data_IF_272130180309
#
_entry.id   IF_272130180309
#
_cell.length_a   1.000
_cell.length_b   1.000
_cell.length_c   1.000
_cell.angle_alpha   90.00
_cell.angle_beta   90.00
_cell.angle_gamma   90.00
#
_symmetry.space_group_name_H-M   'P 1'
#
loop_
_entity.id
_entity.type
_entity.pdbx_description
1 polymer ?
#
# COMPACT_ATOMS: atom_id res chain seq x y z
N UNK A 1 -33.98 -12.46 -6.90
CA UNK A 1 -33.99 -11.43 -6.78
C UNK A 1 -33.75 -11.17 -5.26
N UNK A 2 -32.68 -10.66 -5.33
CA UNK A 2 -31.53 -9.41 -5.83
C UNK A 2 -30.48 -9.96 -5.80
N UNK A 3 -29.72 -9.36 -7.35
CA UNK A 3 -28.36 -9.60 -7.76
C UNK A 3 -28.21 -8.03 -7.57
N UNK A 4 -26.59 -8.14 -6.19
CA UNK A 4 -25.73 -7.22 -6.23
C UNK A 4 -25.12 -7.25 -6.65
N UNK A 5 -24.31 -6.77 -7.68
CA UNK A 5 -23.30 -6.68 -8.71
C UNK A 5 -22.63 -5.03 -8.31
N UNK A 6 -21.46 -5.86 -7.37
CA UNK A 6 -20.62 -4.15 -7.60
C UNK A 6 -19.53 -4.73 -8.38
N UNK A 7 -19.99 -4.56 -9.75
CA UNK A 7 -18.58 -3.99 -10.87
C UNK A 7 -17.70 -3.07 -9.91
N UNK A 8 -16.13 -3.61 -9.69
CA UNK A 8 -14.91 -2.28 -9.54
C UNK A 8 -14.35 -2.69 -10.65
N UNK A 9 -14.69 -1.74 -12.32
CA UNK A 9 -13.59 -1.55 -12.81
C UNK A 9 -12.79 -0.53 -12.62
N UNK A 10 -11.43 -1.05 -13.05
CA UNK A 10 -10.10 -0.18 -12.56
C UNK A 10 -9.20 -0.95 -13.36
N UNK A 11 -9.30 -1.35 -14.32
CA UNK A 11 -7.51 -0.91 -15.42
C UNK A 11 -6.52 -1.78 -15.04
N UNK A 12 -6.48 -3.11 -15.30
CA UNK A 12 -5.43 -4.03 -15.35
C UNK A 12 -4.33 -3.09 -17.04
N UNK A 13 -3.79 -2.07 -16.47
CA UNK A 13 -2.72 -1.37 -16.49
C UNK A 13 -1.61 -2.15 -16.12
N UNK A 14 -1.17 -3.33 -16.47
CA UNK A 14 0.31 -4.21 -16.01
C UNK A 14 1.43 -3.38 -16.70
N UNK A 15 1.66 -2.26 -17.25
CA UNK A 15 2.91 -2.14 -18.37
C UNK A 15 3.93 -2.27 -17.30
N UNK A 16 4.29 -3.98 -17.57
CA UNK A 16 5.59 -4.66 -16.93
C UNK A 16 6.80 -3.97 -16.91
N UNK A 17 7.35 -3.42 -15.91
CA UNK A 17 8.60 -2.49 -15.80
C UNK A 17 8.43 -1.20 -15.87
N UNK A 18 7.58 -0.82 -15.33
CA UNK A 18 8.09 0.52 -14.09
C UNK A 18 9.02 0.48 -12.90
N UNK A 19 9.98 0.82 -13.40
CA UNK A 19 11.38 0.75 -12.36
C UNK A 19 11.15 1.31 -10.90
N UNK A 20 9.63 2.22 -10.68
CA UNK A 20 9.57 2.84 -9.41
C UNK A 20 8.29 2.08 -9.33
N UNK A 21 7.90 0.92 -8.45
CA UNK A 21 6.77 0.75 -7.92
C UNK A 21 6.79 0.50 -6.72
N UNK A 22 6.05 0.30 -5.93
CA UNK A 22 5.80 0.48 -4.19
C UNK A 22 6.01 -1.49 -3.65
N UNK A 23 7.00 -1.09 -2.97
CA UNK A 23 7.17 -3.03 -2.93
C UNK A 23 6.02 -3.36 -1.92
N UNK A 24 5.49 -2.71 -1.29
CA UNK A 24 4.08 -3.28 -0.65
C UNK A 24 2.98 -3.41 -1.01
N UNK A 25 2.42 -2.20 -2.08
CA UNK A 25 1.16 -2.56 -2.64
C UNK A 25 1.08 -3.13 -4.26
N UNK A 26 2.72 -2.85 -4.72
CA UNK A 26 3.07 -2.85 -6.01
C UNK A 26 2.51 -2.11 -7.00
N UNK A 27 1.29 -1.12 -6.60
CA UNK A 27 1.36 0.59 -7.07
C UNK A 27 2.48 1.00 -7.78
N UNK A 28 2.58 1.70 -9.30
CA UNK A 28 3.31 2.25 -9.89
C UNK A 28 3.05 3.59 -9.35
N UNK A 29 4.58 4.46 -9.40
CA UNK A 29 4.77 5.89 -9.01
C UNK A 29 3.79 6.57 -9.44
N UNK A 30 3.32 6.29 -10.65
CA UNK A 30 1.98 7.32 -11.35
C UNK A 30 0.97 7.02 -10.39
N UNK A 31 0.44 5.61 -9.78
CA UNK A 31 -0.73 5.41 -9.24
C UNK A 31 -1.00 5.89 -7.96
N UNK A 32 -0.23 6.56 -7.50
CA UNK A 32 0.46 6.99 -6.10
C UNK A 32 0.28 8.63 -5.96
N UNK A 33 0.11 9.11 -4.82
CA UNK A 33 0.14 10.30 -4.64
C UNK A 33 1.67 10.80 -4.27
N UNK A 34 2.44 10.01 -3.67
CA UNK A 34 3.87 10.12 -3.13
C UNK A 34 4.34 8.43 -2.96
N UNK A 35 5.61 8.13 -3.76
CA UNK A 35 6.50 7.45 -4.04
C UNK A 35 8.01 7.88 -2.81
N UNK A 36 8.21 6.72 -1.72
CA UNK A 36 9.35 7.56 -1.17
C UNK A 36 10.59 6.21 -1.66
N UNK A 37 11.34 6.60 -1.94
CA UNK A 37 12.87 5.66 -2.25
C UNK A 37 13.61 5.89 -0.81
N UNK A 38 13.89 4.71 -1.04
CA UNK A 38 15.22 3.96 0.37
C UNK A 38 16.21 3.55 -0.18
N UNK A 39 17.05 3.23 0.22
CA UNK A 39 18.57 2.61 0.00
C UNK A 39 18.00 0.98 -0.31
N UNK A 40 18.93 0.75 -1.98
CA UNK A 40 18.96 -0.87 -2.28
C UNK A 40 17.39 -0.85 -3.07
N UNK A 41 16.90 0.10 -3.46
CA UNK A 41 16.08 -0.07 -4.23
C UNK A 41 14.71 -0.77 -3.69
N UNK A 42 14.35 -0.28 -2.37
CA UNK A 42 13.00 -0.28 -1.44
C UNK A 42 12.28 1.07 -2.14
N UNK A 43 10.55 0.99 -2.35
CA UNK A 43 9.67 1.62 -2.31
C UNK A 43 8.67 1.76 -1.47
N UNK A 44 8.11 2.49 -0.96
CA UNK A 44 7.30 2.76 -0.21
C UNK A 44 6.05 3.75 -0.56
N UNK A 45 4.71 3.52 -0.86
CA UNK A 45 4.04 4.81 -1.04
C UNK A 45 3.28 5.44 0.16
N UNK A 46 2.72 6.95 0.28
CA UNK A 46 2.03 7.30 1.38
C UNK A 46 0.95 6.60 2.14
N UNK A 47 -0.15 5.92 1.23
CA UNK A 47 -0.66 5.05 1.70
C UNK A 47 -0.69 3.78 2.42
N UNK A 48 0.75 3.03 1.95
CA UNK A 48 1.63 2.13 2.95
C UNK A 48 2.10 2.18 4.10
N UNK A 49 2.54 3.81 3.88
CA UNK A 49 2.74 4.53 5.27
C UNK A 49 1.83 4.66 6.43
N UNK A 50 1.12 5.20 5.58
CA UNK A 50 -0.69 5.51 6.87
C UNK A 50 -1.17 3.67 7.35
N UNK A 51 -0.97 2.67 6.78
CA UNK A 51 -1.62 1.53 6.99
C UNK A 51 -0.29 0.88 7.89
N UNK A 52 0.92 1.29 7.82
CA UNK A 52 1.64 0.55 8.43
C UNK A 52 1.64 1.53 10.29
N UNK A 53 1.49 2.79 10.00
CA UNK A 53 1.42 3.14 11.29
C UNK A 53 0.19 2.65 12.19
N UNK A 54 -1.03 2.15 11.28
CA UNK A 54 -1.94 1.67 12.37
C UNK A 54 -1.83 1.18 12.86
N UNK A 55 -0.87 -0.29 12.25
CA UNK A 55 -0.73 -1.55 12.86
C UNK A 55 0.39 -1.34 13.98
N UNK A 56 1.22 -0.53 13.94
CA UNK A 56 2.32 -0.35 14.85
C UNK A 56 1.54 -0.01 15.81
N UNK A 57 0.71 1.60 15.80
CA UNK A 57 -0.46 2.43 17.04
C UNK A 57 -1.00 1.15 17.77
N UNK A 58 -1.44 0.08 16.76
CA UNK A 58 -2.12 -1.02 17.52
C UNK A 58 -1.29 -2.27 18.58
N UNK A 59 -0.25 -2.34 17.79
CA UNK A 59 1.29 -3.38 18.67
C UNK A 59 1.55 -2.62 19.86
N UNK A 60 1.26 -1.38 19.98
CA UNK A 60 2.05 -0.81 21.06
C UNK A 60 1.56 -2.36 22.07
N UNK A 61 2.87 -2.05 22.83
CA UNK A 61 2.88 -3.66 24.12
C UNK A 61 1.69 -3.49 24.78
N UNK A 62 0.98 -4.44 25.33
CA UNK A 62 -0.20 -4.11 26.57
C UNK A 62 1.21 -4.52 27.07
N UNK A 63 2.00 -3.11 28.04
CA UNK A 63 2.84 -3.20 28.98
C UNK A 63 1.98 -4.02 30.46
N UNK A 64 1.40 -4.69 30.42
CA UNK A 64 0.88 -5.39 31.84
C UNK A 64 1.62 -4.42 32.65
N UNK A 65 0.78 -3.76 33.73
CA UNK A 65 1.46 -3.47 34.50
C UNK A 65 1.11 -4.50 36.27
N UNK A 66 2.04 -4.76 36.27
CA UNK A 66 2.77 -5.81 37.54
C UNK A 66 1.42 -5.70 38.11
#
# INVERSE_FOLDING_TARGET
>A
MTTDQTNGGGGEGTSTGDPYSCSFCGKPQESVRRLIAGPSKIFICNECVGRCQHIIADDQPIVKPH
#
